data_IF_196751870558
#
_entry.id   IF_196751870558
#
_cell.length_a   1.000
_cell.length_b   1.000
_cell.length_c   1.000
_cell.angle_alpha   90.00
_cell.angle_beta   90.00
_cell.angle_gamma   90.00
#
_symmetry.space_group_name_H-M   'P 1'
#
loop_
_entity.id
_entity.type
_entity.pdbx_description
1 polymer ?
#
# COMPACT_ATOMS: atom_id res chain seq x y z
N UNK A 1 26.59 11.95 -0.29
CA UNK A 1 26.51 11.38 1.44
C UNK A 1 25.37 10.33 1.38
N UNK A 2 26.00 9.60 2.01
CA UNK A 2 25.04 8.86 2.13
C UNK A 2 23.65 9.00 3.14
N UNK A 3 22.45 9.15 3.02
CA UNK A 3 21.19 9.62 4.05
C UNK A 3 21.39 8.30 5.26
N UNK A 4 21.86 8.17 6.20
CA UNK A 4 21.76 7.27 7.05
C UNK A 4 20.58 6.74 8.21
N UNK A 5 19.77 7.89 7.64
CA UNK A 5 17.87 7.61 8.24
C UNK A 5 17.43 7.27 7.13
N UNK A 6 17.75 7.24 6.31
CA UNK A 6 17.25 6.22 5.29
C UNK A 6 17.92 4.87 5.50
N UNK A 7 19.03 4.66 5.49
CA UNK A 7 19.66 3.39 5.93
C UNK A 7 18.85 3.04 7.04
N UNK A 8 18.93 3.44 8.02
CA UNK A 8 18.04 3.22 9.29
C UNK A 8 16.66 2.94 8.91
N UNK A 9 15.73 3.50 8.40
CA UNK A 9 14.38 3.37 8.00
C UNK A 9 14.17 1.81 7.54
N UNK A 10 15.38 1.98 6.01
CA UNK A 10 15.20 0.81 5.32
C UNK A 10 15.61 -0.41 6.19
N UNK A 11 16.49 -0.92 6.69
CA UNK A 11 16.81 -1.65 7.50
C UNK A 11 16.04 -2.55 8.83
N UNK A 12 15.46 -1.47 8.88
CA UNK A 12 13.98 -2.15 9.85
C UNK A 12 13.20 -3.21 9.15
N UNK A 13 13.03 -2.72 7.96
CA UNK A 13 11.45 -3.68 7.65
C UNK A 13 12.66 -4.78 6.47
N UNK A 14 12.35 -6.06 6.16
CA UNK A 14 12.50 -7.30 5.81
C UNK A 14 11.08 -8.01 5.00
N UNK A 15 10.26 -7.44 5.08
CA UNK A 15 8.64 -8.12 4.47
C UNK A 15 7.99 -6.49 3.55
N UNK A 16 7.36 -6.51 2.50
CA UNK A 16 6.74 -5.92 1.85
C UNK A 16 5.57 -6.56 1.60
N UNK A 17 4.70 -5.96 2.29
CA UNK A 17 2.95 -6.10 1.92
C UNK A 17 2.43 -5.35 1.23
N UNK A 18 2.05 -5.89 -0.20
CA UNK A 18 0.92 -4.99 -1.16
C UNK A 18 -0.34 -5.17 -1.61
N UNK A 19 -0.61 -4.14 -1.35
CA UNK A 19 -2.16 -4.06 -1.69
C UNK A 19 -2.58 -3.34 -2.35
N UNK A 20 -3.35 -3.88 -3.88
CA UNK A 20 -4.12 -2.85 -4.55
C UNK A 20 -5.31 -3.67 -5.09
N UNK A 21 -5.65 -2.21 -5.28
CA UNK A 21 -7.33 -2.39 -5.24
C UNK A 21 -7.95 -1.13 -6.11
N UNK A 22 -9.22 -1.42 -6.57
CA UNK A 22 -9.90 -0.39 -7.63
C UNK A 22 -10.99 0.39 -6.32
N UNK A 23 -11.68 1.41 -6.60
CA UNK A 23 -12.78 2.12 -5.84
C UNK A 23 -13.46 2.67 -7.11
N UNK A 24 -15.36 2.92 -6.93
CA UNK A 24 -15.87 3.42 -7.65
C UNK A 24 -15.75 4.55 -7.72
N UNK A 25 -15.90 5.53 -9.12
CA UNK A 25 -15.29 6.95 -9.14
C UNK A 25 -15.90 8.15 -8.49
N UNK A 26 -17.25 7.55 -8.49
CA UNK A 26 -17.80 8.38 -7.03
C UNK A 26 -16.99 8.19 -5.94
N UNK A 27 -16.42 7.44 -5.42
CA UNK A 27 -16.27 7.41 -3.87
C UNK A 27 -14.56 7.77 -4.41
N UNK A 28 -13.69 7.82 -5.07
CA UNK A 28 -12.14 8.06 -5.56
C UNK A 28 -11.51 9.53 -4.71
N UNK A 29 -12.74 10.19 -4.23
CA UNK A 29 -11.96 11.59 -3.88
C UNK A 29 -12.36 11.27 -1.89
N UNK A 30 -13.63 10.54 -1.78
CA UNK A 30 -13.10 10.04 -0.19
C UNK A 30 -12.58 9.00 0.53
N UNK A 31 -12.23 8.05 -0.52
CA UNK A 31 -11.02 7.00 -0.53
C UNK A 31 -9.85 7.16 -0.39
N UNK A 32 -9.03 8.23 -1.21
CA UNK A 32 -7.84 8.95 -0.83
C UNK A 32 -8.04 9.73 0.58
N UNK A 33 -9.19 10.87 0.80
CA UNK A 33 -8.61 10.91 1.93
C UNK A 33 -8.96 10.35 3.00
N UNK A 34 -9.74 9.11 2.81
CA UNK A 34 -9.93 8.49 4.22
C UNK A 34 -8.35 7.52 4.77
N UNK A 35 -7.98 7.36 3.33
CA UNK A 35 -6.80 6.45 3.08
C UNK A 35 -5.45 7.10 3.98
N UNK A 36 -5.21 8.30 3.64
CA UNK A 36 -4.05 9.09 3.63
C UNK A 36 -4.55 10.12 5.44
N UNK A 37 -5.66 10.19 5.83
CA UNK A 37 -5.87 10.92 6.68
C UNK A 37 -5.76 9.84 8.16
N UNK A 38 -6.77 8.93 8.02
CA UNK A 38 -7.28 8.02 8.95
C UNK A 38 -6.87 6.42 8.48
N UNK A 39 -6.43 5.75 7.85
CA UNK A 39 -6.56 4.49 7.46
C UNK A 39 -4.94 4.28 7.99
N UNK A 40 -3.84 4.80 6.45
CA UNK A 40 -2.42 4.92 7.01
C UNK A 40 -2.51 5.58 8.65
N UNK A 41 -2.70 6.46 9.00
CA UNK A 41 -2.33 6.58 10.52
C UNK A 41 -2.69 5.82 11.34
N UNK A 42 -3.58 5.15 11.42
CA UNK A 42 -3.80 3.88 12.09
C UNK A 42 -3.05 2.58 12.52
N UNK A 43 -2.92 2.60 10.95
CA UNK A 43 -2.22 1.09 10.81
C UNK A 43 -0.78 1.25 10.97
N UNK A 44 0.38 2.62 10.75
CA UNK A 44 1.28 3.12 11.28
C UNK A 44 1.20 2.98 13.04
N UNK A 45 0.20 2.92 13.30
CA UNK A 45 0.28 2.57 15.20
C UNK A 45 0.87 1.06 15.50
N UNK A 46 0.31 0.29 14.74
CA UNK A 46 0.57 -1.32 14.51
C UNK A 46 1.97 -1.47 14.91
N UNK A 47 2.29 -2.24 15.94
CA UNK A 47 3.90 -2.89 16.10
C UNK A 47 4.47 -3.18 14.68
N UNK A 48 5.19 -3.13 13.97
CA UNK A 48 6.21 -3.87 13.44
C UNK A 48 5.49 -3.34 11.58
N UNK A 49 4.88 -2.32 11.87
CA UNK A 49 4.62 -1.47 10.56
C UNK A 49 5.31 -0.35 10.54
N UNK A 50 6.41 -0.53 9.69
CA UNK A 50 7.78 0.82 9.53
C UNK A 50 7.20 2.17 8.45
N UNK A 51 6.53 1.88 7.45
CA UNK A 51 6.26 2.89 6.66
C UNK A 51 4.99 2.53 5.60
N UNK A 52 4.18 3.65 5.27
CA UNK A 52 3.39 3.12 4.43
C UNK A 52 3.25 4.28 3.31
N UNK A 53 3.60 3.66 2.05
CA UNK A 53 3.02 4.47 0.69
C UNK A 53 2.14 4.07 -0.02
N UNK A 54 1.67 5.01 -1.02
CA UNK A 54 0.49 4.88 -2.03
C UNK A 54 1.10 5.02 -3.44
N UNK A 55 0.62 4.67 -4.19
CA UNK A 55 0.81 5.13 -5.43
C UNK A 55 -0.52 4.34 -6.42
N UNK A 56 -0.34 5.05 -7.35
CA UNK A 56 -1.54 5.49 -8.41
C UNK A 56 -0.47 4.56 -9.55
N UNK A 57 -1.28 3.55 -10.46
CA UNK A 57 -0.92 3.12 -11.53
C UNK A 57 -0.94 4.00 -13.12
N UNK A 58 0.11 4.19 -13.70
CA UNK A 58 -0.18 4.66 -14.82
C UNK A 58 0.45 3.74 -16.38
N UNK A 59 -0.29 4.43 -17.14
CA UNK A 59 0.64 3.81 -18.52
C UNK A 59 1.80 4.54 -19.17
N UNK A 60 2.92 3.75 -19.49
CA UNK A 60 4.71 3.99 -19.80
C UNK A 60 4.82 3.36 -20.89
N UNK A 61 6.06 3.70 -21.09
CA UNK A 61 6.83 3.37 -22.33
C UNK A 61 8.23 2.89 -21.58
N UNK A 62 8.85 1.29 -22.42
CA UNK A 62 10.28 0.90 -21.69
C UNK A 62 10.89 0.64 -23.00
N UNK A 63 11.95 0.41 -23.21
CA UNK A 63 13.13 0.24 -24.04
C UNK A 63 13.54 -1.36 -23.42
N UNK A 64 13.37 -2.40 -24.80
CA UNK A 64 14.00 -3.42 -24.12
C UNK A 64 13.59 -4.45 -26.09
N UNK A 65 15.53 -4.96 -25.58
CA UNK A 65 16.05 -5.30 -26.97
C UNK A 65 15.64 -4.36 -28.16
N UNK A 66 15.92 -3.30 -27.98
CA UNK A 66 16.07 -2.47 -29.29
C UNK A 66 15.18 -1.71 -29.49
N UNK A 67 13.89 -1.79 -28.73
CA UNK A 67 12.54 -1.43 -29.33
C UNK A 67 11.71 -0.69 -28.25
N UNK A 68 11.25 0.32 -28.37
CA UNK A 68 10.50 0.75 -27.28
C UNK A 68 8.77 -0.06 -26.95
N UNK A 69 8.44 -0.39 -26.17
CA UNK A 69 7.19 -0.88 -25.77
C UNK A 69 6.14 0.28 -24.83
N UNK A 70 5.24 0.06 -25.91
CA UNK A 70 3.77 1.22 -24.77
C UNK A 70 3.28 -0.49 -23.87
N UNK A 71 2.90 0.51 -22.84
CA UNK A 71 2.71 -0.48 -21.16
C UNK A 71 0.97 0.53 -20.92
N UNK A 72 -0.04 -0.48 -20.64
CA UNK A 72 -1.15 -0.33 -20.14
C UNK A 72 -0.94 -0.12 -18.29
N UNK A 73 -1.52 0.71 -17.84
CA UNK A 73 -1.31 0.76 -16.39
C UNK A 73 -2.05 -0.54 -15.71
N UNK A 74 -1.33 -1.03 -14.63
CA UNK A 74 -2.44 -1.84 -13.85
C UNK A 74 -4.10 -1.66 -13.97
N UNK A 75 -4.64 -3.38 -14.11
CA UNK A 75 -6.10 -2.76 -13.69
C UNK A 75 -6.59 -2.31 -12.50
N UNK A 76 -5.32 -2.33 -11.70
CA UNK A 76 -5.76 -2.22 -10.06
C UNK A 76 -5.28 -0.63 -10.09
N UNK A 77 -6.29 0.26 -9.95
CA UNK A 77 -5.40 1.49 -10.41
C UNK A 77 -4.62 2.14 -8.87
N UNK A 78 -5.75 1.64 -7.87
CA UNK A 78 -4.33 2.14 -6.48
C UNK A 78 -3.40 1.02 -6.10
N UNK A 79 -2.48 1.38 -5.41
CA UNK A 79 -1.66 0.25 -4.22
C UNK A 79 -0.98 0.87 -3.21
N UNK A 80 -1.47 0.24 -2.26
CA UNK A 80 -0.48 0.63 -1.13
C UNK A 80 0.71 -0.38 -0.84
N UNK A 81 1.78 0.03 -0.32
CA UNK A 81 3.17 -0.80 -0.05
C UNK A 81 3.49 -0.67 1.50
N UNK A 82 3.77 -1.37 2.08
CA UNK A 82 3.54 -1.66 3.44
C UNK A 82 4.77 -2.55 4.12
N UNK A 83 5.68 -1.48 4.22
CA UNK A 83 7.42 -1.80 4.64
C UNK A 83 6.75 -2.51 6.12
N UNK A 84 6.96 -3.97 6.48
CA UNK A 84 6.68 -4.68 7.65
C UNK A 84 7.90 -5.29 8.36
N UNK A 85 8.00 -6.01 9.38
CA UNK A 85 9.02 -6.48 10.26
C UNK A 85 9.05 -8.14 9.34
N UNK A 86 7.92 -8.30 9.86
CA UNK A 86 7.43 -10.07 9.12
C UNK A 86 5.88 -9.98 9.07
N UNK A 87 5.55 -11.45 8.28
CA UNK A 87 4.40 -11.55 8.12
C UNK A 87 3.39 -11.26 9.32
N UNK A 88 3.61 -12.00 10.08
CA UNK A 88 2.68 -11.90 11.66
C UNK A 88 1.95 -10.61 11.85
N UNK A 89 2.71 -9.36 11.35
CA UNK A 89 1.98 -8.21 11.14
C UNK A 89 0.86 -8.21 11.12
N UNK A 90 0.61 -8.37 9.76
CA UNK A 90 -0.61 -8.78 9.37
C UNK A 90 -1.73 -9.38 9.70
N UNK A 91 -1.32 -10.35 10.96
CA UNK A 91 -2.72 -11.04 11.48
C UNK A 91 -2.39 -10.52 13.15
N UNK A 92 -1.51 -10.25 13.23
CA UNK A 92 -1.73 -9.48 14.75
C UNK A 92 -2.94 -8.65 15.03
N UNK A 93 -3.61 -9.11 16.63
CA UNK A 93 -4.75 -7.95 16.95
C UNK A 93 -4.74 -6.60 17.01
N UNK A 94 -3.37 -5.98 17.09
CA UNK A 94 -3.34 -4.96 16.86
C UNK A 94 -4.14 -4.68 15.31
N UNK A 95 -2.96 -5.44 13.96
CA UNK A 95 -3.93 -4.80 13.08
C UNK A 95 -5.34 -5.63 12.79
N UNK A 96 -5.29 -6.03 13.20
CA UNK A 96 -7.47 -6.68 13.09
C UNK A 96 -7.84 -5.72 13.76
N UNK A 97 -7.45 -4.87 15.00
CA UNK A 97 -8.33 -3.76 15.18
C UNK A 97 -8.26 -2.48 14.46
N UNK A 98 -6.49 -2.33 14.17
CA UNK A 98 -6.50 -1.09 12.75
C UNK A 98 -7.57 -0.40 12.09
N UNK A 99 -7.34 -1.64 11.16
CA UNK A 99 -7.91 -1.96 9.78
C UNK A 99 -9.31 -1.75 9.99
N UNK A 100 -10.04 -1.55 11.08
CA UNK A 100 -11.28 -1.60 11.44
C UNK A 100 -11.85 0.01 11.98
N UNK A 101 -10.97 0.51 11.81
CA UNK A 101 -10.90 1.92 12.64
C UNK A 101 -11.56 3.34 11.32
N UNK A 102 -12.09 4.40 12.23
CA UNK A 102 -12.61 5.41 10.98
C UNK A 102 -13.61 4.81 10.17
N UNK A 103 -13.35 5.96 9.26
CA UNK A 103 -14.32 5.90 8.15
C UNK A 103 -14.37 4.51 7.09
N UNK A 104 -12.72 4.00 7.48
CA UNK A 104 -12.24 3.18 5.87
C UNK A 104 -13.40 1.79 6.14
N UNK A 105 -13.57 1.20 7.58
CA UNK A 105 -14.48 0.37 7.42
C UNK A 105 -16.10 0.57 7.21
N UNK A 106 -16.61 1.89 7.70
CA UNK A 106 -17.84 1.71 7.46
C UNK A 106 -18.39 2.79 6.43
N UNK A 107 -17.37 3.59 5.50
CA UNK A 107 -17.94 4.15 4.29
C UNK A 107 -17.19 4.32 3.06
N UNK A 108 -16.00 3.54 2.83
CA UNK A 108 -15.10 3.57 2.34
C UNK A 108 -14.65 2.00 1.53
N UNK A 109 -14.47 0.64 2.65
CA UNK A 109 -14.35 -0.49 2.05
C UNK A 109 -15.19 -1.17 1.29
N UNK A 110 -16.65 -1.01 1.40
CA UNK A 110 -17.47 -1.83 0.39
C UNK A 110 -17.37 -1.20 -0.91
N UNK A 111 -17.21 -0.04 -1.14
CA UNK A 111 -16.87 1.19 -2.43
C UNK A 111 -15.08 0.60 -3.01
N UNK A 112 -14.80 -0.36 -2.46
CA UNK A 112 -13.94 -1.22 -3.04
C UNK A 112 -14.01 -2.51 -3.70
N UNK A 113 -12.84 -2.83 -4.85
CA UNK A 113 -13.08 -3.70 -5.94
C UNK A 113 -11.91 -4.25 -5.99
N UNK A 114 -11.81 -5.29 -6.73
CA UNK A 114 -10.96 -5.94 -7.55
C UNK A 114 -9.45 -6.15 -6.53
N UNK A 115 -9.54 -6.73 -5.36
CA UNK A 115 -8.71 -6.58 -4.25
C UNK A 115 -7.69 -7.36 -4.11
N UNK A 116 -6.13 -7.10 -4.17
CA UNK A 116 -5.03 -8.14 -4.39
C UNK A 116 -4.27 -7.84 -3.12
N UNK A 117 -3.83 -8.78 -2.41
CA UNK A 117 -2.95 -8.84 -1.06
C UNK A 117 -1.58 -9.91 -1.82
N UNK A 118 -0.37 -9.52 -1.07
CA UNK A 118 1.11 -9.78 -1.70
C UNK A 118 2.27 -9.57 -0.63
N UNK A 119 2.99 -10.46 -0.40
CA UNK A 119 3.36 -10.31 0.70
C UNK A 119 5.16 -11.03 0.06
N UNK A 120 6.00 -9.97 -0.16
CA UNK A 120 7.48 -10.52 -0.56
C UNK A 120 7.89 -9.80 0.67
N UNK A 121 9.30 -10.73 0.48
CA UNK A 121 10.47 -11.01 1.93
C UNK A 121 11.56 -9.86 0.72
N UNK A 122 11.87 -9.22 1.28
CA UNK A 122 13.30 -8.74 0.71
C UNK A 122 14.54 -9.65 0.58
N UNK A 123 15.38 -9.36 -0.22
CA UNK A 123 16.28 -10.74 -0.40
C UNK A 123 17.96 -9.99 -0.34
#
# INVERSE_FOLDING_TARGET
MLNLNNEKTMNNSKYLFIVSMNVKSEYENLFNEVYDTEHIPYLLEVPGVNKVSRAKGEPFQFSIAGETKDMEASSQKFVALYEIDNPGVVKSDEWAVAVEKGRWSTEVREHTSERSHYMYKYI
#
